data_IF_343028467864
#
_entry.id   IF_343028467864
#
_cell.length_a   1.000
_cell.length_b   1.000
_cell.length_c   1.000
_cell.angle_alpha   90.00
_cell.angle_beta   90.00
_cell.angle_gamma   90.00
#
_symmetry.space_group_name_H-M   'P 1'
#
loop_
_entity.id
_entity.type
_entity.pdbx_description
1 polymer ?
#
# COMPACT_ATOMS: atom_id res chain seq x y z
N UNK A 1 -136.85 18.15 35.97
CA UNK A 1 -135.89 18.43 36.53
C UNK A 1 -134.67 17.63 36.71
N UNK A 2 -133.96 17.36 35.79
CA UNK A 2 -132.82 16.41 35.65
C UNK A 2 -131.49 17.12 36.54
N UNK A 3 -130.83 16.37 36.99
CA UNK A 3 -129.72 16.71 37.99
C UNK A 3 -128.80 15.81 36.80
N UNK A 4 -127.12 16.99 36.84
CA UNK A 4 -126.24 16.63 35.99
C UNK A 4 -125.47 16.05 37.40
N UNK A 5 -124.68 14.93 36.61
CA UNK A 5 -123.97 13.98 37.63
C UNK A 5 -121.96 14.48 36.48
N UNK A 6 -121.66 15.22 37.54
CA UNK A 6 -119.96 15.34 36.68
C UNK A 6 -119.37 14.15 37.10
N UNK A 7 -118.67 13.46 35.79
CA UNK A 7 -117.53 12.59 36.16
C UNK A 7 -116.22 13.12 35.90
N UNK A 8 -115.15 13.89 36.68
CA UNK A 8 -113.54 14.17 36.49
C UNK A 8 -112.99 12.71 35.89
N UNK A 9 -112.70 12.27 34.72
CA UNK A 9 -111.67 11.68 34.34
C UNK A 9 -109.88 12.20 34.49
N UNK A 10 -109.41 11.10 35.29
CA UNK A 10 -107.97 11.71 35.58
C UNK A 10 -107.70 10.16 34.18
N UNK A 11 -107.60 11.02 33.88
CA UNK A 11 -106.60 10.49 32.58
C UNK A 11 -105.34 11.71 32.38
N UNK A 12 -103.90 10.92 33.09
CA UNK A 12 -102.89 11.41 32.82
C UNK A 12 -101.43 10.18 33.43
N UNK A 13 -101.58 9.24 34.07
CA UNK A 13 -100.96 8.47 34.16
C UNK A 13 -100.44 7.44 33.46
N UNK A 14 -100.91 6.62 32.78
CA UNK A 14 -100.97 5.49 31.68
C UNK A 14 -99.97 5.95 30.68
N UNK A 15 -100.82 6.96 29.62
CA UNK A 15 -99.88 7.45 28.71
C UNK A 15 -99.01 7.40 29.28
N UNK A 16 -98.05 8.27 29.83
CA UNK A 16 -96.74 8.89 30.03
C UNK A 16 -95.92 7.91 30.18
N UNK A 17 -96.17 6.49 30.94
CA UNK A 17 -96.03 4.95 30.90
C UNK A 17 -95.27 4.92 29.96
N UNK A 18 -96.35 4.91 28.72
CA UNK A 18 -96.16 4.32 26.84
C UNK A 18 -95.26 5.06 26.33
N UNK A 19 -95.06 6.73 26.48
CA UNK A 19 -94.33 7.55 26.05
C UNK A 19 -92.92 7.15 26.74
N UNK A 20 -92.59 6.93 28.01
CA UNK A 20 -91.30 6.79 28.40
C UNK A 20 -90.65 5.74 28.04
N UNK A 21 -91.75 4.27 28.21
CA UNK A 21 -91.39 2.95 27.30
C UNK A 21 -90.45 3.57 25.97
N UNK A 22 -91.53 4.40 25.10
CA UNK A 22 -91.12 4.16 23.49
C UNK A 22 -89.86 5.50 23.55
N UNK A 23 -89.68 5.97 24.31
CA UNK A 23 -88.53 7.51 24.53
C UNK A 23 -86.99 6.29 24.73
N UNK A 24 -87.14 5.25 26.00
CA UNK A 24 -86.07 4.02 26.57
C UNK A 24 -86.01 3.50 24.94
N UNK A 25 -86.93 2.80 24.17
CA UNK A 25 -86.28 1.97 23.18
C UNK A 25 -85.87 2.27 21.91
N UNK A 26 -86.54 3.73 21.81
CA UNK A 26 -85.64 4.62 20.59
C UNK A 26 -84.44 5.13 21.18
N UNK A 27 -84.09 5.35 22.26
CA UNK A 27 -82.45 5.42 23.12
C UNK A 27 -81.77 4.47 23.14
N UNK A 28 -82.01 3.14 23.70
CA UNK A 28 -81.44 1.78 23.22
C UNK A 28 -81.24 1.54 21.99
N UNK A 29 -82.17 1.83 21.03
CA UNK A 29 -81.88 1.26 19.49
C UNK A 29 -80.84 2.74 19.12
N UNK A 30 -80.75 3.65 18.97
CA UNK A 30 -79.63 4.83 19.13
C UNK A 30 -78.29 4.36 19.51
N UNK A 31 -77.82 3.89 20.78
CA UNK A 31 -76.85 2.96 21.56
C UNK A 31 -76.25 1.83 20.65
N UNK A 32 -77.64 1.02 20.50
CA UNK A 32 -77.12 -0.24 19.49
C UNK A 32 -76.16 -0.07 18.35
N UNK A 33 -77.31 1.23 17.36
CA UNK A 33 -76.62 1.35 16.20
C UNK A 33 -75.37 1.92 16.35
N UNK A 34 -75.35 2.87 17.10
CA UNK A 34 -73.92 3.64 17.38
C UNK A 34 -72.47 2.42 17.51
N UNK A 35 -73.24 1.94 18.52
CA UNK A 35 -72.00 0.28 18.67
C UNK A 35 -71.93 -0.29 17.78
N UNK A 36 -72.68 -0.52 17.13
CA UNK A 36 -72.41 -1.57 15.67
C UNK A 36 -71.78 -0.55 14.39
N UNK A 37 -71.84 0.56 14.80
CA UNK A 37 -71.24 1.53 13.82
C UNK A 37 -69.52 1.84 14.32
N UNK A 38 -69.51 1.91 15.79
CA UNK A 38 -68.14 1.70 15.82
C UNK A 38 -67.18 0.37 16.10
N UNK A 39 -68.09 -0.43 16.43
CA UNK A 39 -67.34 -1.92 15.75
C UNK A 39 -67.16 -2.49 14.15
N UNK A 40 -67.92 -1.70 13.23
CA UNK A 40 -67.46 -2.05 12.15
C UNK A 40 -66.43 -0.71 11.69
N UNK A 41 -66.06 0.38 12.46
CA UNK A 41 -65.47 1.23 11.95
C UNK A 41 -63.42 0.45 12.70
N UNK A 42 -63.50 -0.23 13.62
CA UNK A 42 -62.67 -0.93 14.85
C UNK A 42 -62.54 -2.11 13.78
N UNK A 43 -63.23 -3.15 13.39
CA UNK A 43 -63.08 -4.11 12.19
C UNK A 43 -62.34 -3.47 10.91
N UNK A 44 -62.94 -2.10 10.61
CA UNK A 44 -61.61 -1.43 9.57
C UNK A 44 -60.18 -0.94 9.68
N UNK A 45 -60.20 -0.73 10.74
CA UNK A 45 -58.96 -0.23 11.04
C UNK A 45 -58.09 -1.15 11.37
N UNK A 46 -58.58 -2.40 11.99
CA UNK A 46 -57.92 -3.49 12.29
C UNK A 46 -57.70 -4.66 10.94
N UNK A 47 -58.69 -4.37 9.98
CA UNK A 47 -58.17 -4.81 8.69
C UNK A 47 -57.14 -3.89 8.14
N UNK A 48 -57.37 -2.82 7.61
CA UNK A 48 -56.05 -1.64 6.98
C UNK A 48 -54.98 -1.49 8.23
N UNK A 49 -55.02 -1.98 9.42
CA UNK A 49 -53.64 -1.92 9.78
C UNK A 49 -52.63 -3.61 9.51
N UNK A 50 -53.64 -4.91 9.56
CA UNK A 50 -53.41 -5.94 9.32
C UNK A 50 -52.42 -5.80 7.49
N UNK A 51 -53.23 -4.76 6.89
CA UNK A 51 -52.74 -4.93 5.55
C UNK A 51 -51.47 -4.20 5.32
N UNK A 52 -51.34 -2.86 6.07
CA UNK A 52 -50.22 -2.08 6.22
C UNK A 52 -48.69 -3.27 6.88
N UNK A 53 -49.20 -3.71 8.32
CA UNK A 53 -48.21 -4.58 8.67
C UNK A 53 -47.76 -5.37 7.73
N UNK A 54 -48.42 -6.46 6.94
CA UNK A 54 -48.19 -7.65 6.16
C UNK A 54 -47.42 -6.72 5.01
N UNK A 55 -47.57 -5.60 4.71
CA UNK A 55 -47.10 -4.78 3.12
C UNK A 55 -45.99 -4.29 3.76
N UNK A 56 -45.30 -4.36 4.69
CA UNK A 56 -44.15 -3.46 5.37
C UNK A 56 -43.46 -4.65 5.74
N UNK A 57 -43.68 -6.02 6.13
CA UNK A 57 -43.49 -7.12 6.40
C UNK A 57 -42.55 -8.21 5.06
N UNK A 58 -43.00 -7.62 3.75
CA UNK A 58 -42.80 -7.69 2.30
C UNK A 58 -41.73 -6.88 2.16
N UNK A 59 -41.89 -5.74 1.88
CA UNK A 59 -40.88 -5.05 1.70
C UNK A 59 -39.88 -4.97 2.66
N UNK A 60 -39.69 -5.27 3.58
CA UNK A 60 -38.05 -5.85 4.38
C UNK A 60 -37.60 -6.91 4.28
N UNK A 61 -38.75 -8.17 3.57
CA UNK A 61 -38.41 -9.55 3.46
C UNK A 61 -37.64 -8.95 2.36
N UNK A 62 -37.83 -8.36 1.19
CA UNK A 62 -37.17 -8.39 0.20
C UNK A 62 -36.39 -7.44 -0.02
N UNK A 63 -36.50 -6.15 1.10
CA UNK A 63 -34.86 -5.68 1.38
C UNK A 63 -33.85 -6.68 1.75
N UNK A 64 -33.85 -7.63 2.75
CA UNK A 64 -33.16 -8.26 3.00
C UNK A 64 -32.51 -9.25 2.46
N UNK A 65 -33.71 -9.95 1.31
CA UNK A 65 -32.68 -10.83 0.76
C UNK A 65 -32.06 -10.01 -0.76
N UNK A 66 -32.77 -8.31 -0.72
CA UNK A 66 -31.25 -8.10 -1.47
C UNK A 66 -30.25 -7.65 -1.36
N UNK A 67 -30.40 -7.17 0.14
CA UNK A 67 -28.44 -7.02 0.90
C UNK A 67 -28.06 -8.84 0.88
N UNK A 68 -29.19 -9.74 1.28
CA UNK A 68 -28.29 -10.53 1.11
C UNK A 68 -27.44 -10.94 -0.31
N UNK A 69 -28.19 -10.80 -1.19
CA UNK A 69 -27.53 -10.77 -2.77
C UNK A 69 -26.32 -9.73 -2.73
N UNK A 70 -26.28 -8.70 -2.44
CA UNK A 70 -25.51 -7.82 -2.55
C UNK A 70 -24.58 -8.21 -1.84
N UNK A 71 -24.02 -9.02 -0.70
CA UNK A 71 -23.34 -9.36 0.13
C UNK A 71 -22.60 -10.76 -0.50
N UNK A 72 -23.37 -11.63 -1.10
CA UNK A 72 -22.63 -12.52 -1.92
C UNK A 72 -22.14 -12.14 -2.93
N UNK A 73 -22.53 -11.09 -3.80
CA UNK A 73 -21.65 -10.28 -4.96
C UNK A 73 -20.51 -9.89 -4.43
N UNK A 74 -20.40 -8.98 -3.57
CA UNK A 74 -19.23 -8.34 -2.76
C UNK A 74 -18.40 -9.41 -2.63
N UNK A 75 -18.67 -10.14 -1.45
CA UNK A 75 -17.87 -11.51 -1.74
C UNK A 75 -17.10 -12.09 -2.30
N UNK A 76 -17.90 -12.66 -3.89
CA UNK A 76 -17.43 -13.09 -4.83
C UNK A 76 -16.37 -11.56 -5.52
N UNK A 77 -16.50 -10.45 -5.91
CA UNK A 77 -15.81 -9.36 -6.02
C UNK A 77 -14.11 -9.24 -5.55
N UNK A 78 -14.37 -9.62 -3.50
CA UNK A 78 -13.25 -9.83 -3.07
C UNK A 78 -12.75 -10.86 -3.33
N UNK A 79 -13.14 -12.39 -3.55
CA UNK A 79 -12.20 -13.43 -4.23
C UNK A 79 -11.50 -13.34 -5.35
N UNK A 80 -12.11 -12.09 -6.90
CA UNK A 80 -11.59 -12.05 -7.48
C UNK A 80 -10.36 -11.34 -7.32
N UNK A 81 -10.24 -10.19 -6.33
CA UNK A 81 -9.45 -9.26 -6.15
C UNK A 81 -8.40 -9.97 -5.42
N UNK A 82 -8.71 -11.17 -4.62
CA UNK A 82 -7.55 -12.10 -3.59
C UNK A 82 -6.64 -12.51 -4.84
N UNK A 83 -7.37 -13.21 -6.23
CA UNK A 83 -6.60 -13.69 -6.71
C UNK A 83 -5.91 -12.95 -7.65
N UNK A 84 -6.64 -11.66 -8.14
CA UNK A 84 -5.68 -10.52 -9.17
C UNK A 84 -4.52 -10.17 -8.06
N UNK A 85 -4.50 -9.93 -6.37
CA UNK A 85 -3.37 -9.63 -5.97
C UNK A 85 -2.69 -10.38 -5.90
N UNK A 86 -2.47 -11.98 -6.04
CA UNK A 86 -1.88 -13.01 -5.80
C UNK A 86 -1.17 -13.30 -7.38
N UNK A 87 -1.96 -12.87 -8.60
CA UNK A 87 -0.93 -12.55 -9.40
C UNK A 87 -0.28 -11.60 -9.72
N UNK A 88 -0.67 -10.07 -9.28
CA UNK A 88 0.26 -9.20 -8.94
C UNK A 88 1.30 -9.14 -8.09
N UNK A 89 1.38 -9.68 -6.90
CA UNK A 89 2.37 -10.96 -6.13
C UNK A 89 3.44 -11.44 -7.01
N UNK A 90 2.62 -12.16 -7.76
CA UNK A 90 3.69 -13.09 -8.42
C UNK A 90 4.21 -12.52 -9.97
N UNK A 91 3.70 -11.46 -10.16
CA UNK A 91 4.15 -10.60 -11.11
C UNK A 91 5.06 -9.31 -11.04
N UNK A 92 4.95 -8.92 -9.57
CA UNK A 92 5.85 -8.16 -9.58
C UNK A 92 7.29 -8.49 -8.55
N UNK A 93 6.71 -9.70 -8.24
CA UNK A 93 8.22 -11.06 -7.97
C UNK A 93 9.07 -11.10 -8.79
N UNK A 94 8.32 -11.00 -10.12
CA UNK A 94 9.09 -12.24 -11.21
C UNK A 94 9.97 -11.10 -12.18
N UNK A 95 9.27 -9.85 -12.41
CA UNK A 95 9.91 -8.62 -13.51
C UNK A 95 10.60 -7.88 -12.41
N UNK A 96 11.76 -7.66 -12.86
CA UNK A 96 12.62 -6.07 -12.35
C UNK A 96 12.69 -4.81 -13.42
N UNK A 97 12.00 -5.45 -14.80
CA UNK A 97 12.19 -4.10 -15.47
C UNK A 97 12.04 -2.99 -15.03
N UNK A 98 11.19 -2.90 -14.58
CA UNK A 98 10.60 -1.49 -13.71
C UNK A 98 11.60 -1.26 -12.93
N UNK A 99 12.13 -1.78 -11.80
CA UNK A 99 13.34 -1.42 -11.21
C UNK A 99 14.34 -0.82 -12.24
N UNK A 100 14.53 -1.81 -13.11
CA UNK A 100 16.00 -1.47 -13.94
C UNK A 100 15.78 -0.33 -14.56
N UNK A 101 14.71 0.03 -15.25
CA UNK A 101 13.96 1.09 -15.71
C UNK A 101 14.53 2.65 -15.12
N UNK A 102 14.32 2.48 -13.99
CA UNK A 102 14.27 3.84 -13.20
C UNK A 102 15.68 3.59 -12.18
N UNK A 103 16.29 2.73 -11.98
CA UNK A 103 17.53 2.54 -11.27
C UNK A 103 18.94 2.76 -12.46
N UNK A 104 18.61 2.55 -13.41
CA UNK A 104 19.97 2.14 -14.68
C UNK A 104 20.50 4.09 -14.65
N UNK A 105 19.34 4.97 -14.83
CA UNK A 105 19.73 5.89 -15.19
C UNK A 105 20.56 7.08 -14.17
N UNK A 106 20.64 6.27 -12.77
CA UNK A 106 21.17 6.85 -11.54
C UNK A 106 22.85 6.14 -11.89
N UNK A 107 22.77 4.91 -12.42
CA UNK A 107 24.50 3.96 -12.56
C UNK A 107 25.05 4.95 -13.17
N UNK A 108 26.15 4.87 -13.25
CA UNK A 108 27.66 5.24 -13.98
C UNK A 108 28.75 4.63 -14.05
N UNK A 109 29.37 4.83 -15.31
CA UNK A 109 30.66 4.20 -15.37
C UNK A 109 31.44 4.88 -15.05
N UNK A 110 32.69 4.87 -13.52
CA UNK A 110 33.64 5.03 -13.16
C UNK A 110 34.49 4.70 -13.93
N UNK A 111 35.69 5.90 -14.93
CA UNK A 111 37.28 4.93 -15.65
C UNK A 111 37.96 6.41 -15.02
N UNK A 112 39.16 5.03 -14.63
CA UNK A 112 40.42 6.29 -14.21
C UNK A 112 41.49 5.88 -15.89
N UNK A 113 42.02 6.51 -15.45
CA UNK A 113 44.01 6.79 -16.51
C UNK A 113 44.05 4.80 -16.55
N UNK A 114 43.57 4.16 -15.39
CA UNK A 114 44.40 2.97 -14.95
C UNK A 114 43.37 1.61 -14.50
N UNK A 115 41.94 1.86 -14.24
CA UNK A 115 41.20 1.22 -13.97
C UNK A 115 39.99 1.28 -14.45
N UNK A 116 38.42 0.71 -14.29
CA UNK A 116 36.82 0.92 -14.30
C UNK A 116 36.20 0.07 -13.76
N UNK A 117 35.48 0.68 -13.50
CA UNK A 117 34.10 0.29 -12.28
C UNK A 117 33.06 1.05 -12.88
N UNK A 118 32.10 0.59 -11.84
CA UNK A 118 30.92 1.24 -11.08
C UNK A 118 30.85 2.09 -10.50
N UNK A 119 29.88 3.19 -10.61
CA UNK A 119 29.18 3.98 -9.34
C UNK A 119 27.94 4.17 -9.45
N UNK A 120 27.00 4.80 -8.71
CA UNK A 120 25.88 5.10 -8.67
C UNK A 120 25.50 6.64 -7.60
N UNK A 121 24.63 7.45 -8.43
CA UNK A 121 24.18 9.02 -7.84
C UNK A 121 23.25 9.04 -6.46
N UNK A 122 23.55 9.21 -5.24
CA UNK A 122 22.96 8.93 -3.97
C UNK A 122 22.03 10.10 -3.56
N UNK A 123 22.75 11.74 -4.23
CA UNK A 123 21.95 12.40 -4.42
C UNK A 123 22.22 14.07 -5.17
N UNK A 124 20.64 14.44 -5.65
CA UNK A 124 20.42 15.04 -6.70
C UNK A 124 21.13 16.37 -7.27
N UNK A 125 22.36 16.63 -6.30
CA UNK A 125 23.39 17.38 -6.87
C UNK A 125 24.58 16.98 -7.34
N UNK A 126 24.52 15.72 -7.65
CA UNK A 126 25.56 14.87 -8.37
C UNK A 126 26.50 14.17 -7.40
N UNK A 127 26.21 13.77 -6.30
CA UNK A 127 27.16 12.92 -5.69
C UNK A 127 27.52 11.47 -5.94
N UNK A 128 27.73 11.23 -6.37
CA UNK A 128 28.18 9.50 -6.72
C UNK A 128 29.38 8.75 -5.65
N UNK A 129 28.93 7.48 -5.26
CA UNK A 129 29.17 6.89 -4.15
C UNK A 129 30.02 5.36 -5.20
N UNK A 130 31.39 5.18 -5.28
CA UNK A 130 31.65 4.03 -5.87
C UNK A 130 32.80 3.14 -5.02
N UNK A 131 33.86 1.88 -5.03
CA UNK A 131 34.15 1.09 -4.13
C UNK A 131 35.62 2.37 -4.74
N UNK A 132 36.44 2.52 -3.55
CA UNK A 132 37.64 3.23 -3.41
C UNK A 132 38.72 2.55 -3.83
N UNK A 133 38.92 0.99 -4.15
CA UNK A 133 39.85 0.67 -5.36
C UNK A 133 39.68 0.36 -6.86
N UNK A 134 38.37 0.97 -7.08
CA UNK A 134 38.10 1.78 -8.55
C UNK A 134 38.76 2.92 -8.64
N UNK A 135 39.19 3.81 -7.92
CA UNK A 135 40.06 4.79 -8.22
C UNK A 135 41.48 4.77 -7.76
N UNK A 136 42.30 3.62 -6.79
CA UNK A 136 43.61 3.36 -6.86
C UNK A 136 44.61 3.47 -7.94
N UNK A 137 45.44 4.34 -7.44
CA UNK A 137 46.76 4.64 -8.80
C UNK A 137 45.90 5.18 -9.94
N UNK A 138 45.00 5.86 -9.75
CA UNK A 138 44.69 6.57 -10.54
C UNK A 138 44.44 7.90 -10.53
N UNK A 139 44.92 9.07 -11.37
CA UNK A 139 45.37 9.94 -11.68
C UNK A 139 43.98 10.97 -11.97
N UNK A 140 43.54 10.36 -13.08
CA UNK A 140 42.30 11.61 -13.38
C UNK A 140 40.76 10.55 -13.46
N UNK A 141 39.75 11.21 -12.85
CA UNK A 141 38.35 10.14 -12.82
C UNK A 141 37.26 11.03 -13.82
N UNK A 142 36.82 9.81 -14.38
CA UNK A 142 35.62 10.40 -15.66
C UNK A 142 34.31 9.80 -15.09
N UNK A 143 33.74 10.10 -15.09
CA UNK A 143 32.01 9.53 -14.71
C UNK A 143 31.63 9.65 -16.66
N UNK A 144 30.90 8.53 -16.84
CA UNK A 144 30.36 8.45 -17.96
C UNK A 144 28.89 8.00 -17.86
N UNK A 145 28.10 8.80 -17.51
CA UNK A 145 26.30 8.59 -17.71
C UNK A 145 25.75 7.70 -18.61
N UNK A 146 24.54 7.32 -17.69
CA UNK A 146 23.62 6.78 -18.73
C UNK A 146 23.25 7.32 -20.42
N UNK A 147 23.12 8.86 -20.62
CA UNK A 147 23.29 9.23 -21.57
C UNK A 147 24.69 9.28 -22.49
N UNK A 148 25.54 8.30 -21.92
CA UNK A 148 27.00 8.44 -22.66
C UNK A 148 27.81 10.02 -22.21
N UNK A 149 27.10 10.67 -21.59
CA UNK A 149 27.96 11.99 -21.50
C UNK A 149 28.96 11.69 -20.05
N UNK A 150 30.68 12.68 -20.81
CA UNK A 150 31.92 12.03 -20.00
C UNK A 150 32.21 13.20 -19.24
N UNK A 151 32.22 13.30 -18.01
CA UNK A 151 31.56 14.36 -17.27
C UNK A 151 33.57 14.21 -15.99
N UNK A 152 34.06 15.35 -15.87
CA UNK A 152 35.12 14.94 -14.91
C UNK A 152 34.46 14.89 -13.91
N UNK A 153 35.19 14.11 -12.71
CA UNK A 153 34.42 13.84 -11.51
C UNK A 153 35.65 14.44 -10.33
N UNK A 154 35.38 15.34 -9.58
CA UNK A 154 36.34 15.94 -7.98
C UNK A 154 35.98 14.59 -7.19
N UNK A 155 37.35 14.18 -6.57
CA UNK A 155 37.24 13.33 -5.43
C UNK A 155 36.64 14.33 -4.10
N UNK A 156 35.62 14.12 -3.61
CA UNK A 156 35.50 14.46 -2.12
C UNK A 156 36.33 13.70 -1.06
N UNK A 157 36.55 12.71 -0.77
CA UNK A 157 37.24 11.93 -0.34
C UNK A 157 36.98 10.19 -0.24
N UNK A 158 37.84 9.75 0.73
CA UNK A 158 37.65 8.26 0.43
C UNK A 158 37.47 7.44 1.89
N UNK A 159 37.41 6.31 2.38
CA UNK A 159 37.12 5.62 3.43
C UNK A 159 37.96 3.79 3.03
N UNK A 160 39.29 3.79 3.27
CA UNK A 160 39.88 2.40 2.83
C UNK A 160 39.51 1.32 3.48
N UNK A 161 38.82 1.13 4.98
CA UNK A 161 38.37 0.58 6.00
C UNK A 161 36.77 -0.48 5.27
N UNK A 162 35.81 0.25 4.75
CA UNK A 162 34.68 0.26 4.19
C UNK A 162 35.12 0.30 2.51
N UNK A 163 35.99 0.54 1.96
CA UNK A 163 36.10 0.25 0.63
C UNK A 163 35.50 1.74 -0.29
N UNK A 164 35.63 2.67 0.33
CA UNK A 164 34.30 3.64 -0.54
C UNK A 164 35.12 4.93 -0.64
N UNK A 165 34.49 5.49 -2.06
CA UNK A 165 35.17 6.53 -2.64
C UNK A 165 33.67 7.42 -2.81
N UNK A 166 33.55 8.89 -2.62
CA UNK A 166 32.73 9.94 -2.87
C UNK A 166 33.05 10.58 -3.84
N UNK A 167 32.48 10.64 -5.02
CA UNK A 167 32.61 11.26 -5.98
C UNK A 167 31.79 12.51 -6.07
N UNK A 168 31.85 13.95 -6.80
CA UNK A 168 30.98 15.36 -7.12
C UNK A 168 31.25 15.24 -8.94
N UNK A 169 30.12 15.22 -9.74
CA UNK A 169 29.35 15.57 -10.96
C UNK A 169 28.98 16.87 -10.66
N UNK A 170 29.25 17.82 -11.63
CA UNK A 170 28.41 18.77 -12.05
C UNK A 170 27.18 18.79 -12.32
N UNK A 171 25.70 19.59 -11.62
CA UNK A 171 24.53 19.26 -12.36
C UNK A 171 23.31 18.73 -11.52
N UNK A 172 21.95 18.38 -12.32
CA UNK A 172 20.93 17.98 -11.50
C UNK A 172 20.66 16.50 -12.27
N UNK A 173 20.82 15.74 -11.15
CA UNK A 173 20.50 14.04 -11.93
C UNK A 173 19.68 13.11 -10.62
N UNK A 174 19.00 12.13 -11.70
CA UNK A 174 18.36 10.85 -10.81
C UNK A 174 19.04 10.25 -9.72
N UNK A 175 18.45 9.99 -8.94
CA UNK A 175 19.13 9.41 -7.59
C UNK A 175 18.94 7.71 -7.17
N UNK A 176 19.52 6.97 -6.53
CA UNK A 176 19.30 5.76 -6.00
C UNK A 176 19.03 5.91 -4.19
N UNK A 177 18.37 5.65 -3.93
CA UNK A 177 17.96 5.67 -2.35
C UNK A 177 18.80 4.34 -1.42
N UNK A 178 18.96 4.50 -0.43
CA UNK A 178 19.36 3.29 0.26
C UNK A 178 18.32 2.88 1.36
N UNK A 179 18.38 1.43 0.89
CA UNK A 179 17.61 0.99 1.87
C UNK A 179 18.02 0.93 3.51
N UNK A 180 17.45 -0.17 4.14
CA UNK A 180 18.14 -0.39 5.42
C UNK A 180 18.68 -1.51 5.44
N UNK A 181 20.23 -2.26 5.63
CA UNK A 181 20.65 -3.60 5.45
C UNK A 181 20.11 -4.14 6.37
N UNK A 182 19.42 -3.62 8.02
CA UNK A 182 19.51 -4.72 9.26
C UNK A 182 17.39 -5.24 8.69
N UNK A 183 16.95 -4.83 7.44
CA UNK A 183 15.96 -5.35 7.24
C UNK A 183 15.90 -6.45 6.16
N UNK A 184 17.08 -6.57 5.95
CA UNK A 184 17.46 -7.31 4.50
C UNK A 184 17.51 -8.70 4.75
N UNK A 185 16.49 -9.83 4.17
CA UNK A 185 16.93 -11.18 4.45
C UNK A 185 17.35 -12.16 3.81
N UNK A 186 17.98 -13.53 3.85
CA UNK A 186 18.64 -14.13 3.11
C UNK A 186 17.36 -15.42 2.53
N UNK A 187 17.78 -15.25 0.97
CA UNK A 187 16.02 -15.36 -0.18
C UNK A 187 15.93 -14.29 -0.60
N UNK A 188 15.90 -12.68 -0.01
CA UNK A 188 15.60 -11.76 -0.80
C UNK A 188 16.21 -11.62 -2.17
N UNK A 189 14.86 -11.35 -3.47
CA UNK A 189 15.26 -11.13 -4.79
C UNK A 189 16.74 -9.69 -4.73
N UNK A 190 17.25 -9.29 -5.47
CA UNK A 190 17.88 -8.61 -5.47
C UNK A 190 19.01 -8.88 -7.17
N UNK A 191 18.86 -7.59 -7.60
CA UNK A 191 19.96 -7.20 -8.64
C UNK A 191 20.94 -6.42 -8.48
N UNK A 192 21.94 -6.94 -9.22
CA UNK A 192 23.32 -6.65 -8.86
C UNK A 192 23.67 -5.30 -10.78
N UNK A 193 23.79 -4.24 -10.46
CA UNK A 193 23.98 -3.47 -11.38
C UNK A 193 25.40 -3.07 -12.03
N UNK A 194 25.59 -2.88 -13.29
CA UNK A 194 26.91 -2.48 -13.57
C UNK A 194 27.43 -2.02 -14.55
N UNK A 195 28.32 -1.09 -15.25
CA UNK A 195 28.67 -0.71 -16.85
C UNK A 195 29.85 -0.99 -16.82
N UNK A 196 30.11 -2.33 -17.39
CA UNK A 196 31.56 -3.31 -17.91
C UNK A 196 31.45 -2.66 -19.53
N UNK A 197 32.91 -2.02 -19.46
CA UNK A 197 33.48 -1.56 -20.63
C UNK A 197 32.55 -0.32 -21.11
N UNK A 198 31.74 0.35 -20.92
CA UNK A 198 30.76 1.45 -21.64
C UNK A 198 30.01 0.61 -22.68
N UNK A 199 29.56 -0.54 -23.02
CA UNK A 199 28.55 -0.92 -23.79
C UNK A 199 27.64 -1.93 -23.81
N UNK A 200 27.13 -0.45 -23.16
CA UNK A 200 25.35 -0.78 -22.15
C UNK A 200 25.52 -1.48 -20.96
N UNK A 201 24.73 -0.82 -19.90
CA UNK A 201 24.50 -1.90 -18.99
C UNK A 201 24.55 -3.04 -18.58
N UNK A 202 24.77 -3.74 -17.60
CA UNK A 202 24.74 -5.19 -17.46
C UNK A 202 23.89 -5.42 -16.57
N UNK A 203 22.96 -6.21 -15.67
CA UNK A 203 22.15 -6.23 -14.85
C UNK A 203 22.35 -8.00 -14.73
N UNK A 204 22.89 -8.33 -13.44
CA UNK A 204 22.64 -9.74 -13.24
C UNK A 204 22.21 -9.82 -11.56
N UNK A 205 20.53 -10.77 -11.70
CA UNK A 205 19.79 -10.91 -10.66
C UNK A 205 20.05 -12.22 -9.83
N UNK A 206 20.10 -12.22 -9.02
CA UNK A 206 20.23 -13.33 -7.59
C UNK A 206 19.49 -13.61 -6.51
N UNK A 207 19.88 -13.56 -5.57
CA UNK A 207 19.31 -13.75 -3.99
C UNK A 207 20.21 -13.17 -3.22
N UNK A 208 19.83 -12.70 -1.90
CA UNK A 208 20.26 -12.52 -0.69
C UNK A 208 21.13 -14.39 -0.38
N UNK A 209 22.23 -14.58 -0.03
CA UNK A 209 22.40 -15.87 0.10
C UNK A 209 23.24 -15.97 1.85
N UNK A 210 23.95 -14.77 2.50
CA UNK A 210 23.71 -14.96 3.40
C UNK A 210 24.09 -13.11 3.84
N UNK A 211 24.07 -12.53 5.21
CA UNK A 211 24.34 -11.64 5.46
C UNK A 211 25.61 -11.19 6.61
N UNK A 212 25.83 -10.51 7.10
CA UNK A 212 26.99 -10.29 8.36
C UNK A 212 28.32 -10.74 7.80
N UNK A 213 28.41 -11.24 6.35
CA UNK A 213 29.81 -11.73 6.18
C UNK A 213 31.05 -11.03 6.41
N UNK A 214 32.25 -11.88 7.05
CA UNK A 214 33.65 -10.95 7.02
C UNK A 214 33.90 -11.04 5.35
N UNK A 215 34.45 -9.51 5.34
CA UNK A 215 35.19 -9.26 4.32
C UNK A 215 36.54 -9.02 4.25
N UNK A 216 37.41 -8.69 3.76
CA UNK A 216 38.72 -8.73 2.91
C UNK A 216 39.38 -7.84 4.41
N UNK A 217 38.54 -6.83 4.84
CA UNK A 217 38.67 -5.78 5.78
C UNK A 217 38.30 -6.35 7.40
N UNK A 218 37.75 -7.54 7.28
CA UNK A 218 38.17 -8.49 8.71
C UNK A 218 36.47 -8.23 9.42
N UNK A 219 36.05 -7.03 8.73
CA UNK A 219 34.60 -7.13 10.12
C UNK A 219 33.43 -8.17 8.93
N UNK A 220 32.22 -8.09 9.66
CA UNK A 220 31.24 -8.78 9.40
C UNK A 220 30.14 -7.69 9.01
N UNK A 221 30.69 -7.50 7.63
CA UNK A 221 29.67 -5.88 7.16
C UNK A 221 29.20 -6.10 5.80
N UNK A 222 29.32 -7.48 5.27
CA UNK A 222 29.13 -7.81 3.82
C UNK A 222 27.72 -8.77 3.93
N UNK A 223 27.09 -7.70 2.46
CA UNK A 223 26.03 -9.46 2.37
C UNK A 223 26.63 -10.32 0.89
N UNK A 224 26.26 -11.73 1.06
CA UNK A 224 26.81 -12.72 0.28
C UNK A 224 25.51 -12.53 -0.43
N UNK A 225 25.55 -12.67 -2.16
CA UNK A 225 24.88 -12.28 -3.12
C UNK A 225 25.33 -13.97 -4.34
N UNK A 226 24.17 -14.36 -4.52
CA UNK A 226 24.80 -15.55 -6.19
C UNK A 226 24.24 -14.35 -7.57
N UNK A 227 23.98 -13.83 -7.19
CA UNK A 227 23.96 -12.17 -8.58
C UNK A 227 25.55 -12.19 -9.17
N UNK A 228 25.78 -12.72 -10.40
CA UNK A 228 26.67 -12.42 -11.46
C UNK A 228 27.33 -11.35 -11.04
N UNK A 229 28.39 -11.37 -10.60
CA UNK A 229 29.37 -10.59 -10.24
C UNK A 229 30.36 -10.31 -11.05
N UNK A 230 30.88 -9.57 -11.81
CA UNK A 230 31.87 -9.67 -13.03
C UNK A 230 33.05 -8.34 -12.73
N UNK A 231 34.02 -8.17 -13.30
CA UNK A 231 34.56 -7.13 -13.79
C UNK A 231 33.59 -5.65 -14.35
N UNK A 232 33.46 -4.89 -13.63
CA UNK A 232 32.81 -3.79 -13.97
C UNK A 232 31.98 -3.49 -13.02
N UNK A 233 31.26 -4.33 -12.24
CA UNK A 233 29.88 -4.83 -11.32
C UNK A 233 30.74 -3.77 -9.86
N UNK A 234 31.80 -4.04 -9.96
CA UNK A 234 32.75 -3.57 -8.53
C UNK A 234 32.17 -1.72 -8.22
N UNK A 235 31.79 -1.26 -7.25
CA UNK A 235 31.36 -0.16 -7.32
C UNK A 235 29.73 0.55 -7.16
N UNK A 236 28.96 -0.55 -8.33
CA UNK A 236 27.88 -0.44 -8.53
C UNK A 236 26.90 -1.10 -7.84
N UNK A 237 25.75 -0.55 -7.94
CA UNK A 237 24.47 -0.84 -6.61
C UNK A 237 24.39 -2.08 -6.63
N UNK A 238 23.49 -2.85 -5.03
CA UNK A 238 23.43 -4.24 -5.23
C UNK A 238 21.87 -3.52 -4.59
N UNK A 239 20.65 -3.76 -5.54
CA UNK A 239 19.12 -3.05 -5.70
C UNK A 239 18.34 -4.40 -5.20
N UNK A 240 17.03 -4.35 -4.01
CA UNK A 240 15.95 -5.25 -4.15
C UNK A 240 14.56 -4.69 -4.90
N UNK A 241 13.87 -5.63 -4.76
CA UNK A 241 12.65 -5.82 -5.79
C UNK A 241 11.64 -4.18 -5.63
N UNK A 242 12.21 -3.49 -4.56
CA UNK A 242 11.41 -2.23 -4.01
C UNK A 242 12.45 -0.99 -4.94
N UNK A 243 13.64 -1.08 -5.62
CA UNK A 243 14.48 -0.20 -6.20
C UNK A 243 15.36 0.76 -5.19
N UNK A 244 15.33 0.26 -3.95
CA UNK A 244 16.35 0.32 -2.67
C UNK A 244 17.46 -0.08 -2.93
N UNK A 245 18.68 0.09 -2.74
CA UNK A 245 20.01 -0.23 -2.17
C UNK A 245 20.20 -0.56 -1.06
N UNK A 246 20.79 -1.87 -1.19
CA UNK A 246 20.71 -2.85 0.13
C UNK A 246 22.33 -3.19 -0.03
N UNK A 247 23.13 -2.52 -0.76
CA UNK A 247 24.71 -2.76 -0.24
C UNK A 247 25.19 -2.31 -1.71
N UNK A 248 26.81 -2.71 -2.39
CA UNK A 248 27.61 -2.06 -2.89
C UNK A 248 28.24 -3.09 -2.90
N UNK A 249 28.53 -3.51 -4.38
CA UNK A 249 29.53 -4.43 -5.12
C UNK A 249 30.01 -4.52 -4.89
N UNK A 250 31.29 -4.90 -4.58
CA UNK A 250 32.53 -5.33 -4.17
C UNK A 250 33.71 -6.17 -4.26
N UNK A 251 33.32 -7.03 -4.11
CA UNK A 251 34.78 -8.47 -4.53
C UNK A 251 33.61 -9.59 -5.10
N UNK A 252 34.66 -10.62 -5.75
CA UNK A 252 34.15 -12.08 -5.42
C UNK A 252 35.64 -13.29 -5.46
N UNK A 253 35.08 -14.53 -4.56
CA UNK A 253 35.78 -15.83 -4.59
C UNK A 253 35.94 -15.87 -5.61
N UNK A 254 37.55 -15.57 -6.29
CA UNK A 254 37.93 -16.58 -7.82
C UNK A 254 37.88 -18.27 -7.56
N UNK A 255 37.92 -18.42 -8.91
CA UNK A 255 37.39 -20.19 -9.24
C UNK A 255 36.11 -20.57 -8.41
N UNK A 256 35.37 -19.90 -7.78
CA UNK A 256 33.81 -20.00 -7.51
C UNK A 256 32.86 -19.64 -8.32
N UNK A 257 31.72 -20.57 -8.58
CA UNK A 257 30.43 -19.58 -9.43
C UNK A 257 29.99 -18.79 -8.32
N UNK A 258 29.10 -17.88 -8.32
CA UNK A 258 27.88 -17.49 -7.39
C UNK A 258 28.22 -16.97 -6.13
N UNK A 259 29.49 -16.65 -5.76
CA UNK A 259 30.02 -16.39 -4.41
C UNK A 259 30.46 -15.30 -4.58
N UNK A 260 29.54 -14.08 -4.84
CA UNK A 260 29.38 -12.40 -4.88
C UNK A 260 29.76 -11.67 -3.28
N UNK A 261 29.81 -10.39 -3.13
CA UNK A 261 29.89 -10.06 -1.70
C UNK A 261 29.67 -8.09 -2.12
N UNK A 262 29.03 -7.80 -1.54
CA UNK A 262 28.47 -6.26 -1.22
C UNK A 262 28.57 -5.75 -0.18
N UNK A 263 29.07 -4.90 0.21
CA UNK A 263 28.79 -3.96 1.51
C UNK A 263 27.77 -3.15 1.60
N UNK A 264 27.62 -3.88 3.30
CA UNK A 264 26.12 -3.39 3.39
C UNK A 264 25.49 -2.20 3.35
N UNK A 265 24.21 -1.69 3.29
CA UNK A 265 24.03 -0.08 2.76
C UNK A 265 24.11 0.66 4.08
N UNK A 266 23.59 0.05 4.81
CA UNK A 266 24.08 1.17 6.36
C UNK A 266 26.00 1.73 6.39
N UNK A 267 26.56 0.73 6.24
CA UNK A 267 27.87 1.14 6.32
C UNK A 267 28.52 1.75 5.16
N UNK A 268 27.44 1.54 4.28
CA UNK A 268 27.93 2.79 3.09
C UNK A 268 27.40 4.16 3.60
N UNK A 269 26.78 4.27 4.39
CA UNK A 269 25.96 5.53 4.46
C UNK A 269 26.67 6.55 5.68
N UNK A 270 26.98 5.61 6.68
CA UNK A 270 27.75 5.98 7.86
C UNK A 270 29.54 6.70 7.17
N UNK A 271 30.50 5.72 5.80
CA UNK A 271 31.00 6.47 5.35
C UNK A 271 31.34 7.42 4.50
N UNK A 272 30.14 7.51 3.80
CA UNK A 272 29.94 8.52 3.24
C UNK A 272 29.52 9.55 3.76
N UNK A 273 28.66 9.94 4.88
CA UNK A 273 28.40 10.98 5.67
C UNK A 273 29.68 11.61 6.96
N UNK A 274 30.76 10.32 6.71
CA UNK A 274 31.73 10.33 7.39
C UNK A 274 32.87 11.34 6.33
N UNK A 275 32.78 11.05 5.18
CA UNK A 275 33.51 11.38 4.16
C UNK A 275 33.26 13.25 4.09
N UNK A 276 31.97 13.24 3.54
CA UNK A 276 31.61 14.64 3.71
C UNK A 276 31.31 15.48 4.68
N UNK A 277 31.47 14.93 6.00
CA UNK A 277 31.37 15.67 7.00
C UNK A 277 32.79 16.31 7.37
N UNK A 278 33.72 15.32 7.24
CA UNK A 278 35.34 15.62 6.91
C UNK A 278 35.88 17.01 6.30
N UNK A 279 34.78 16.91 4.81
CA UNK A 279 35.00 17.52 3.78
C UNK A 279 34.43 19.12 4.18
N UNK A 280 32.96 18.65 4.34
CA UNK A 280 32.21 20.20 4.85
C UNK A 280 31.19 20.53 5.90
N UNK A 281 31.63 19.45 7.00
CA UNK A 281 31.38 19.81 8.26
C UNK A 281 29.85 19.35 8.66
N UNK A 282 29.16 18.95 7.72
CA UNK A 282 27.64 18.37 7.60
C UNK A 282 27.61 16.69 7.57
N UNK A 283 26.39 16.48 7.69
CA UNK A 283 26.01 14.91 6.82
C UNK A 283 25.19 15.26 5.63
N UNK A 284 25.68 14.30 4.77
CA UNK A 284 24.80 14.52 2.88
C UNK A 284 23.69 13.47 3.02
N UNK A 285 23.64 12.41 3.82
CA UNK A 285 22.42 11.56 3.96
C UNK A 285 21.92 11.43 5.18
#
# INVERSE_FOLDING_TARGET
MKLKKHHKWIIGGSSVIIIFMITISIFTYMIFVRQELNYNLLGKKITDLKIETNTNINSLSEGLIQTNEDLGSLSSRLGIIHEEFGFLKASVGADFSGVVENSVPSVVTIRTDVSQGTGFIVEERGYIVTNAHVLTDGTLVNVITYEQEIIEADLVGYDTTFDIALLKIPGTHDTLKFGNSENVQVGEKVIAIGNPLGLQFSVSEGIISAIHRQGPNGLDVYIQTDAALNSGNSGGPLINNKGVVVGINNFKIGGSESLGFALESNFIKFAINEIYQKAFNESLI
#
